data_IF_522867421937
#
_entry.id   IF_522867421937
#
_cell.length_a   1.000
_cell.length_b   1.000
_cell.length_c   1.000
_cell.angle_alpha   90.00
_cell.angle_beta   90.00
_cell.angle_gamma   90.00
#
_symmetry.space_group_name_H-M   'P 1'
#
loop_
_entity.id
_entity.type
_entity.pdbx_description
1 polymer ?
#
# COMPACT_ATOMS: atom_id res chain seq x y z
N UNK A 1 44.61 18.92 -51.77
CA UNK A 1 43.22 19.22 -52.49
C UNK A 1 42.19 18.65 -52.32
N UNK A 2 41.33 19.76 -51.18
CA UNK A 2 40.19 19.91 -51.62
C UNK A 2 39.19 18.64 -51.02
N UNK A 3 38.65 19.46 -49.67
CA UNK A 3 37.22 19.29 -49.45
C UNK A 3 36.44 17.89 -48.98
N UNK A 4 36.06 17.65 -48.20
CA UNK A 4 34.14 17.25 -47.57
C UNK A 4 34.35 17.10 -45.99
N UNK A 5 34.09 18.06 -44.99
CA UNK A 5 32.69 18.27 -44.61
C UNK A 5 31.58 17.44 -44.84
N UNK A 6 31.51 16.35 -43.25
CA UNK A 6 29.99 16.05 -43.45
C UNK A 6 30.03 15.76 -41.98
N UNK A 7 29.17 16.48 -41.13
CA UNK A 7 28.60 16.76 -39.71
C UNK A 7 28.41 15.23 -39.32
N UNK A 8 28.62 14.73 -38.36
CA UNK A 8 28.17 13.28 -37.52
C UNK A 8 27.08 14.13 -36.76
N UNK A 9 26.05 14.08 -37.15
CA UNK A 9 25.07 14.67 -35.87
C UNK A 9 24.63 12.97 -35.00
N UNK A 10 25.02 13.78 -34.26
CA UNK A 10 24.49 13.07 -33.25
C UNK A 10 23.12 12.64 -32.68
N UNK A 11 22.62 12.37 -33.23
CA UNK A 11 20.86 11.79 -32.94
C UNK A 11 21.14 10.90 -31.87
N UNK A 12 20.78 11.28 -30.45
CA UNK A 12 19.97 10.54 -29.43
C UNK A 12 19.21 10.52 -29.42
N UNK A 13 18.65 8.98 -30.00
CA UNK A 13 17.39 8.41 -29.52
C UNK A 13 17.20 8.54 -28.39
N UNK A 14 16.46 9.50 -27.87
CA UNK A 14 16.02 9.46 -26.22
C UNK A 14 14.86 8.30 -26.52
N UNK A 15 15.56 6.96 -26.16
CA UNK A 15 14.57 5.65 -25.42
C UNK A 15 13.68 6.64 -24.35
N UNK A 16 12.26 7.23 -25.01
CA UNK A 16 11.14 7.13 -23.80
C UNK A 16 10.50 5.97 -23.07
N UNK A 17 11.73 5.53 -22.57
CA UNK A 17 11.03 4.06 -21.82
C UNK A 17 10.00 4.76 -21.32
N UNK A 18 8.63 4.86 -21.53
CA UNK A 18 7.25 4.93 -20.90
C UNK A 18 7.63 3.58 -19.95
N UNK A 19 8.01 3.36 -19.26
CA UNK A 19 8.19 2.52 -17.64
C UNK A 19 6.86 2.79 -17.20
N UNK A 20 5.85 2.22 -18.21
CA UNK A 20 4.32 2.14 -17.28
C UNK A 20 4.78 1.95 -15.85
N UNK A 21 4.55 2.31 -14.94
CA UNK A 21 4.70 1.74 -13.45
C UNK A 21 4.26 0.67 -13.52
N UNK A 22 5.14 -0.94 -13.62
CA UNK A 22 4.58 -2.11 -12.93
C UNK A 22 4.00 -1.73 -12.15
N UNK A 23 2.39 -1.39 -11.78
CA UNK A 23 1.84 -1.26 -10.66
C UNK A 23 1.40 -2.94 -10.08
N UNK A 24 2.70 -3.47 -9.49
CA UNK A 24 2.91 -4.39 -8.79
C UNK A 24 1.86 -3.87 -7.41
N UNK A 25 0.31 -3.97 -7.67
CA UNK A 25 -0.81 -4.20 -6.65
C UNK A 25 -0.39 -3.26 -5.70
N UNK A 26 -0.61 -1.97 -5.63
CA UNK A 26 -0.33 -0.84 -4.62
C UNK A 26 -0.58 -1.80 -3.30
N UNK A 27 0.85 -2.07 -2.21
CA UNK A 27 0.99 -3.02 -1.53
C UNK A 27 0.01 -2.17 -0.09
N UNK A 28 -1.13 -2.84 0.49
CA UNK A 28 -2.25 -2.43 1.31
C UNK A 28 -1.60 -1.32 2.35
N UNK A 29 -0.01 -1.74 2.65
CA UNK A 29 0.75 -1.20 3.30
C UNK A 29 0.68 0.67 2.82
N UNK A 30 0.98 0.97 1.91
CA UNK A 30 0.90 2.32 0.96
C UNK A 30 -0.46 2.81 1.23
N UNK A 31 -1.66 1.99 0.92
CA UNK A 31 -2.76 2.60 1.62
C UNK A 31 -3.10 3.37 2.64
N UNK A 32 -2.67 1.70 3.83
CA UNK A 32 -2.76 2.63 4.80
C UNK A 32 -1.97 3.52 5.85
N UNK A 33 -0.60 3.59 5.39
CA UNK A 33 0.31 4.79 4.86
C UNK A 33 -0.35 6.37 4.74
N UNK A 34 -0.56 5.97 3.96
CA UNK A 34 -1.78 7.06 2.99
C UNK A 34 -2.83 7.89 3.96
N UNK A 35 -3.44 7.01 4.74
CA UNK A 35 -4.83 7.09 5.17
C UNK A 35 -4.42 7.60 6.35
N UNK A 36 -3.60 7.02 7.48
CA UNK A 36 -2.99 7.19 8.58
C UNK A 36 -2.10 7.78 9.42
N UNK A 37 -1.00 7.86 8.39
CA UNK A 37 0.45 8.92 8.67
C UNK A 37 0.94 9.32 7.37
N UNK A 38 -0.38 10.64 6.24
CA UNK A 38 0.19 11.19 5.59
C UNK A 38 1.48 12.34 5.47
N UNK A 39 1.80 12.09 4.46
CA UNK A 39 3.34 13.43 4.27
C UNK A 39 3.05 14.61 5.40
N UNK A 40 3.34 14.98 6.00
CA UNK A 40 3.18 16.05 7.08
C UNK A 40 2.01 16.01 8.54
N UNK A 41 2.40 14.61 8.33
CA UNK A 41 1.83 14.46 9.71
C UNK A 41 2.92 13.65 10.44
N UNK A 42 2.54 13.33 11.86
CA UNK A 42 3.83 12.72 12.83
C UNK A 42 4.68 11.97 12.39
N UNK A 43 6.08 12.56 12.18
CA UNK A 43 7.07 12.04 11.86
C UNK A 43 7.41 10.74 12.70
N UNK A 44 7.74 10.57 13.85
CA UNK A 44 7.44 9.33 14.43
C UNK A 44 6.67 8.07 14.50
N UNK A 45 5.49 8.74 14.40
CA UNK A 45 4.38 7.75 13.49
C UNK A 45 4.75 6.99 12.29
N UNK A 46 4.87 8.05 11.30
CA UNK A 46 5.07 8.08 9.87
C UNK A 46 6.54 6.61 9.99
N UNK A 47 7.46 6.87 10.43
CA UNK A 47 8.26 6.33 10.57
C UNK A 47 8.17 4.56 11.24
N UNK A 48 7.01 4.55 12.26
CA UNK A 48 6.28 3.19 13.00
C UNK A 48 6.04 2.48 12.35
N UNK A 49 5.20 3.21 11.31
CA UNK A 49 4.12 2.74 9.97
C UNK A 49 4.79 2.23 8.97
N UNK A 50 5.78 2.92 8.69
CA UNK A 50 6.89 2.68 7.71
C UNK A 50 7.99 1.15 8.12
N UNK A 51 8.36 0.99 9.52
CA UNK A 51 8.92 0.30 10.33
C UNK A 51 8.13 -1.01 10.39
N UNK A 52 6.84 -0.70 10.59
CA UNK A 52 5.91 -2.02 10.58
C UNK A 52 5.69 -2.47 9.54
N UNK A 53 5.59 -1.82 8.51
CA UNK A 53 5.00 -2.14 6.76
C UNK A 53 4.03 -3.41 7.28
N UNK A 54 3.95 -4.89 6.39
CA UNK A 54 3.27 -6.07 7.05
C UNK A 54 2.65 -6.34 8.25
N UNK A 55 3.52 -6.05 9.26
CA UNK A 55 3.51 -6.30 10.53
C UNK A 55 2.87 -5.64 11.46
N UNK A 56 1.84 -4.22 10.62
CA UNK A 56 1.00 -4.01 10.70
C UNK A 56 -0.42 -4.10 11.24
N UNK A 57 -0.43 -5.53 10.38
CA UNK A 57 -1.79 -6.33 10.26
C UNK A 57 -1.65 -8.04 10.79
N UNK A 58 0.07 -8.18 10.30
CA UNK A 58 0.34 -9.61 9.88
C UNK A 58 1.16 -10.12 11.24
N UNK A 59 1.16 -11.16 11.81
CA UNK A 59 1.94 -11.63 13.31
C UNK A 59 3.63 -11.77 12.55
N UNK A 60 4.53 -11.25 13.39
CA UNK A 60 5.67 -11.07 12.79
C UNK A 60 6.55 -11.98 12.73
N UNK A 61 7.04 -12.71 11.83
CA UNK A 61 7.81 -14.12 11.66
C UNK A 61 6.90 -14.83 11.44
N UNK A 62 5.67 -15.04 11.15
CA UNK A 62 4.37 -15.38 11.05
C UNK A 62 4.37 -15.83 9.11
N UNK A 63 3.59 -16.67 8.37
CA UNK A 63 3.10 -16.34 7.65
C UNK A 63 2.16 -15.29 6.66
N UNK A 64 1.92 -14.52 6.24
CA UNK A 64 0.94 -13.30 5.64
C UNK A 64 -0.40 -14.03 5.97
N UNK A 65 -0.39 -15.33 6.19
CA UNK A 65 -2.02 -15.70 6.11
C UNK A 65 -2.24 -15.54 7.81
N UNK A 66 -1.34 -15.41 8.58
CA UNK A 66 -1.34 -15.24 10.20
C UNK A 66 -1.54 -13.94 10.64
N UNK A 67 -2.87 -13.15 10.81
CA UNK A 67 -2.63 -12.18 10.84
C UNK A 67 -3.02 -11.95 12.63
N UNK A 68 -2.80 -10.53 13.05
CA UNK A 68 -2.92 -9.61 14.32
C UNK A 68 -4.75 -9.65 14.27
N UNK A 69 -5.20 -9.17 15.66
CA UNK A 69 -6.42 -8.89 16.10
C UNK A 69 -6.86 -7.72 15.38
N UNK A 70 -5.96 -6.97 14.60
CA UNK A 70 -6.60 -5.71 13.86
C UNK A 70 -6.42 -6.31 12.33
N UNK A 71 -5.37 -6.92 11.76
CA UNK A 71 -5.88 -7.74 10.47
C UNK A 71 -6.83 -8.50 10.47
N UNK A 72 -7.39 -9.38 11.32
CA UNK A 72 -8.55 -10.07 11.41
C UNK A 72 -9.79 -9.43 11.57
N UNK A 73 -9.49 -8.45 11.80
CA UNK A 73 -10.55 -7.51 11.60
C UNK A 73 -10.97 -6.43 10.81
N UNK A 74 -10.17 -6.61 9.88
CA UNK A 74 -10.02 -5.82 8.63
C UNK A 74 -9.85 -7.23 7.42
N UNK A 75 -10.34 -8.41 7.79
CA UNK A 75 -10.41 -9.52 7.10
C UNK A 75 -11.57 -9.65 6.79
N UNK A 76 -12.37 -9.70 7.80
CA UNK A 76 -13.86 -10.14 8.40
C UNK A 76 -15.02 -9.20 7.56
N UNK A 77 -14.31 -7.78 7.39
CA UNK A 77 -14.56 -6.54 6.39
C UNK A 77 -14.64 -6.57 5.13
N UNK A 78 -13.35 -7.52 4.58
CA UNK A 78 -13.21 -7.36 3.48
C UNK A 78 -13.76 -8.57 2.59
N UNK A 79 -14.35 -8.70 1.58
CA UNK A 79 -15.13 -10.00 0.34
C UNK A 79 -13.56 -11.00 0.37
N UNK A 80 -14.12 -12.29 0.58
CA UNK A 80 -12.64 -13.15 0.36
C UNK A 80 -11.56 -12.97 0.77
N UNK A 81 -10.61 -13.45 -0.25
CA UNK A 81 -8.85 -13.22 0.21
C UNK A 81 -9.12 -11.92 -0.35
N UNK A 82 -8.42 -10.78 0.09
CA UNK A 82 -8.28 -9.65 -0.61
C UNK A 82 -7.01 -9.98 -1.57
N UNK A 83 -5.80 -10.13 -1.26
CA UNK A 83 -4.78 -10.53 -1.58
C UNK A 83 -4.85 -11.69 -3.34
N UNK A 84 -5.64 -12.39 -3.01
CA UNK A 84 -6.11 -13.55 -4.04
C UNK A 84 -6.61 -12.73 -4.85
N UNK A 85 -7.98 -11.63 -4.89
CA UNK A 85 -8.35 -10.73 -5.23
C UNK A 85 -7.40 -10.55 -6.00
N UNK A 86 -6.11 -9.63 -5.84
CA UNK A 86 -5.80 -8.87 -6.45
C UNK A 86 -4.73 -9.27 -7.57
N UNK A 87 -4.13 -10.58 -6.91
CA UNK A 87 -3.61 -11.85 -7.79
C UNK A 87 -4.17 -12.10 -9.27
N UNK A 88 -5.55 -12.37 -8.72
CA UNK A 88 -6.38 -12.80 -9.92
C UNK A 88 -6.87 -11.42 -10.84
N UNK A 89 -6.70 -10.29 -10.29
CA UNK A 89 -7.41 -9.51 -11.37
C UNK A 89 -5.63 -9.31 -12.09
N UNK A 90 -4.72 -9.54 -12.04
CA UNK A 90 -3.23 -9.29 -13.06
C UNK A 90 -3.65 -8.24 -13.32
N UNK A 91 -3.79 -7.82 -14.52
CA UNK A 91 -3.76 -6.26 -15.28
C UNK A 91 -4.94 -5.44 -15.59
N UNK A 92 -6.39 -6.18 -14.90
CA UNK A 92 -7.17 -5.27 -14.59
C UNK A 92 -7.82 -4.26 -13.64
N UNK A 93 -6.99 -3.08 -13.86
CA UNK A 93 -6.69 -1.97 -13.19
C UNK A 93 -8.10 -1.58 -12.35
N UNK A 94 -9.38 -2.07 -12.67
CA UNK A 94 -10.85 -1.64 -12.29
C UNK A 94 -10.61 -2.75 -11.24
N UNK A 95 -10.20 -3.90 -10.77
CA UNK A 95 -10.60 -5.05 -9.83
C UNK A 95 -9.58 -4.77 -8.94
N UNK A 96 -8.36 -4.08 -9.12
CA UNK A 96 -7.52 -3.58 -8.30
C UNK A 96 -8.02 -2.61 -7.41
N UNK A 97 -8.72 -1.63 -7.99
CA UNK A 97 -9.01 -0.40 -7.71
C UNK A 97 -10.34 -0.53 -6.78
N UNK A 98 -11.54 -1.13 -7.17
CA UNK A 98 -12.07 -2.13 -6.61
C UNK A 98 -11.89 -2.71 -4.94
N UNK A 99 -10.62 -3.81 -5.02
CA UNK A 99 -10.05 -4.18 -4.04
C UNK A 99 -9.72 -3.09 -2.89
N UNK A 100 -8.78 -2.16 -3.71
CA UNK A 100 -7.92 -1.38 -2.66
C UNK A 100 -9.57 -0.41 -1.90
N UNK A 101 -10.60 -0.13 -2.71
CA UNK A 101 -11.58 0.72 -2.05
C UNK A 101 -11.88 -0.24 -0.95
N UNK A 102 -12.65 -1.42 -1.49
CA UNK A 102 -13.29 -2.48 -0.01
C UNK A 102 -12.09 -2.22 1.31
N UNK A 103 -10.32 -2.22 0.83
CA UNK A 103 -9.54 -2.41 1.99
C UNK A 103 -9.69 -1.27 3.05
N UNK A 104 -9.97 0.14 2.39
CA UNK A 104 -10.09 1.41 2.67
C UNK A 104 -11.57 1.57 3.64
N UNK A 105 -12.64 1.15 2.79
CA UNK A 105 -13.58 0.63 3.62
C UNK A 105 -13.58 -0.09 4.75
N UNK A 106 -13.03 -1.32 4.63
CA UNK A 106 -12.41 -2.19 5.66
C UNK A 106 -12.22 -1.36 6.99
N UNK A 107 -10.94 -0.99 6.24
CA UNK A 107 -9.78 0.32 7.49
C UNK A 107 -10.79 1.23 8.16
N UNK A 108 -12.00 2.13 7.30
CA UNK A 108 -12.92 2.80 8.12
C UNK A 108 -13.78 2.01 9.13
N UNK A 109 -14.08 0.99 8.61
CA UNK A 109 -15.45 0.34 9.53
C UNK A 109 -14.75 -0.81 10.83
N UNK A 110 -13.40 -0.87 10.81
CA UNK A 110 -12.73 -1.32 11.87
C UNK A 110 -12.20 0.07 12.66
N UNK A 111 -12.46 0.84 12.46
CA UNK A 111 -11.77 1.95 13.45
C UNK A 111 -12.55 2.06 14.86
N UNK A 112 -13.92 1.97 14.94
CA UNK A 112 -14.91 1.70 15.67
C UNK A 112 -14.88 0.41 16.19
N UNK A 113 -14.53 -0.17 15.91
CA UNK A 113 -13.95 -2.12 16.49
C UNK A 113 -13.02 -1.58 18.05
N UNK A 114 -13.77 -2.26 18.63
CA UNK A 114 -12.76 -2.46 20.34
C UNK A 114 -12.22 -3.52 20.13
N UNK A 115 -10.23 -2.66 20.46
CA UNK A 115 -9.28 -3.52 20.36
C UNK A 115 -9.49 -4.57 22.07
N UNK A 116 -8.39 -5.24 22.31
CA UNK A 116 -7.87 -5.97 23.30
C UNK A 116 -7.46 -4.90 24.70
N UNK A 117 -7.38 -3.81 24.33
CA UNK A 117 -7.36 -2.54 25.48
C UNK A 117 -8.50 -2.05 25.77
N UNK A 118 -9.35 -1.93 25.10
CA UNK A 118 -10.54 -1.48 25.72
C UNK A 118 -10.70 0.10 24.32
N UNK A 119 -9.97 0.15 23.80
CA UNK A 119 -9.62 1.47 22.90
C UNK A 119 -10.18 0.92 21.73
N UNK A 120 -10.99 1.80 20.69
CA UNK A 120 -11.27 1.37 19.53
C UNK A 120 -10.04 1.66 18.81
N UNK A 121 -9.90 0.93 17.55
CA UNK A 121 -8.83 1.00 16.93
C UNK A 121 -8.62 2.39 16.01
N UNK A 122 -9.65 2.96 15.70
CA UNK A 122 -9.02 4.62 15.84
C UNK A 122 -8.99 5.21 16.39
N UNK A 123 -9.64 4.99 17.96
CA UNK A 123 -8.73 5.66 19.14
C UNK A 123 -7.13 5.78 18.80
N UNK A 124 -6.71 4.42 18.41
CA UNK A 124 -5.19 3.76 19.20
C UNK A 124 -4.89 4.71 17.73
N UNK A 125 -4.99 4.44 16.60
CA UNK A 125 -4.38 4.94 15.21
C UNK A 125 -4.49 6.63 15.41
N UNK A 126 -5.47 7.19 16.26
CA UNK A 126 -5.61 8.85 16.18
C UNK A 126 -4.63 9.30 17.04
N UNK A 127 -4.26 8.36 18.42
CA UNK A 127 -3.17 8.43 19.33
C UNK A 127 -1.68 8.07 19.03
N UNK A 128 -1.46 8.11 17.44
CA UNK A 128 -0.12 8.12 16.66
C UNK A 128 0.06 6.77 17.25
N UNK A 129 -0.18 5.38 17.33
CA UNK A 129 -0.24 4.41 17.95
C UNK A 129 -0.56 3.41 16.47
N UNK A 130 -0.13 1.80 16.96
CA UNK A 130 -0.31 0.77 16.02
C UNK A 130 -0.96 -0.02 16.35
N UNK A 131 -2.21 -0.44 16.08
CA UNK A 131 -3.11 -1.67 16.72
C UNK A 131 -2.53 -2.87 16.91
#
# INVERSE_FOLDING_TARGET
MKNLMMSLICGAVVVACSASPAFALPAFKSLFADKYAPEGSDAAFQEAVKTAGCNACHVKGEPKSTRNAYGEAIAKEIPGDASDRIKEAADKDAEKEKVNAEFLEALKKVEDMKSASGQTYGEILKAHKLP
#
